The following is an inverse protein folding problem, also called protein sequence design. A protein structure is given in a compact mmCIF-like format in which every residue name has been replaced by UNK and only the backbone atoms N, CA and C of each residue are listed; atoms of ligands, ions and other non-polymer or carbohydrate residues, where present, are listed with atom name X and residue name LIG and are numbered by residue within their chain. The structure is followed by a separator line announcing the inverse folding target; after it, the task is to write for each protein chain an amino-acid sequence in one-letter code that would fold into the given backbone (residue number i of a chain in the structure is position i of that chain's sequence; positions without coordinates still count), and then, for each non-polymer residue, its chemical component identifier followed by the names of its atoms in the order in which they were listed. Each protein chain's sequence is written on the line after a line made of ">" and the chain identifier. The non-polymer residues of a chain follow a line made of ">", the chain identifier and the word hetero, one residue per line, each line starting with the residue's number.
data_IF_153727710551
#
_entry.id   IF_153727710551
#
_cell.length_a   1.000
_cell.length_b   1.000
_cell.length_c   1.000
_cell.angle_alpha   90.00
_cell.angle_beta   90.00
_cell.angle_gamma   90.00
#
_symmetry.space_group_name_H-M   'P 1'
#
loop_
_entity.id
_entity.type
_entity.pdbx_description
1 polymer ?
#
# COMPACT_ATOMS: atom_id res chain seq x y z
N UNK A 1 -30.00 -5.31 2.02
CA UNK A 1 -28.60 -4.73 2.38
C UNK A 1 -27.98 -3.34 2.39
N UNK A 2 -29.02 -2.79 1.41
CA UNK A 2 -28.75 -1.17 1.16
C UNK A 2 -29.75 -0.72 2.82
N UNK A 3 -31.28 -1.37 2.52
CA UNK A 3 -31.50 -1.27 4.27
C UNK A 3 -31.02 -1.13 5.66
N UNK A 4 -30.46 -2.52 5.38
CA UNK A 4 -29.62 -3.24 6.84
C UNK A 4 -28.39 -1.76 6.93
N UNK A 5 -27.82 -1.48 6.01
CA UNK A 5 -26.91 0.36 6.21
C UNK A 5 -27.85 1.25 6.74
N UNK A 6 -28.78 1.52 6.06
CA UNK A 6 -29.92 2.33 6.29
C UNK A 6 -29.88 2.34 7.74
N UNK A 7 -30.41 0.82 8.26
CA UNK A 7 -31.08 0.95 9.67
C UNK A 7 -29.45 0.65 10.56
N UNK A 8 -28.69 0.55 10.29
CA UNK A 8 -27.49 0.48 11.07
C UNK A 8 -26.71 2.36 11.16
N UNK A 9 -27.11 3.47 10.10
CA UNK A 9 -26.73 4.60 10.18
C UNK A 9 -28.03 5.09 10.77
N UNK A 10 -29.32 4.34 10.64
CA UNK A 10 -30.15 5.23 11.31
C UNK A 10 -29.91 4.98 12.82
N UNK A 11 -29.74 3.56 13.30
CA UNK A 11 -29.18 2.86 14.84
C UNK A 11 -28.55 4.00 14.88
N UNK A 12 -26.98 4.33 14.81
CA UNK A 12 -26.25 4.88 15.10
C UNK A 12 -27.05 6.65 15.49
N UNK A 13 -27.49 7.16 14.63
CA UNK A 13 -28.34 8.46 14.68
C UNK A 13 -29.37 8.45 15.97
N UNK A 14 -30.02 7.09 15.99
CA UNK A 14 -31.08 6.92 16.93
C UNK A 14 -30.31 6.54 18.31
N UNK A 15 -29.46 6.03 18.34
CA UNK A 15 -28.31 5.59 19.61
C UNK A 15 -28.09 6.77 20.57
N UNK A 16 -27.92 7.62 19.90
CA UNK A 16 -27.47 8.87 20.57
C UNK A 16 -25.70 8.90 20.53
N UNK A 17 -25.18 8.76 19.75
CA UNK A 17 -23.94 8.46 19.48
C UNK A 17 -23.58 10.16 19.71
N UNK A 18 -23.09 10.56 20.45
CA UNK A 18 -23.02 12.23 20.37
C UNK A 18 -21.38 11.64 20.09
N UNK A 19 -21.14 12.29 18.68
CA UNK A 19 -19.77 12.15 18.21
C UNK A 19 -19.14 13.12 19.15
N UNK A 20 -18.22 12.94 20.31
CA UNK A 20 -17.40 13.50 20.65
C UNK A 20 -16.35 13.43 20.54
N UNK A 21 -15.79 13.89 18.89
CA UNK A 21 -15.27 14.22 17.91
C UNK A 21 -13.79 14.93 18.76
N UNK A 22 -14.09 15.48 19.50
CA UNK A 22 -12.83 15.90 20.75
C UNK A 22 -12.81 15.61 21.93
N UNK A 23 -13.46 14.49 22.01
CA UNK A 23 -13.05 13.74 23.57
C UNK A 23 -11.73 13.45 23.62
N UNK A 24 -11.36 13.42 24.78
CA UNK A 24 -10.18 13.02 25.19
C UNK A 24 -10.23 12.27 26.33
N UNK A 25 -9.17 10.98 26.50
CA UNK A 25 -9.12 10.47 28.08
C UNK A 25 -8.69 11.10 28.66
N UNK A 26 -8.97 10.91 30.43
CA UNK A 26 -8.44 11.85 31.39
C UNK A 26 -6.82 11.53 31.32
N UNK A 27 -6.07 12.56 31.17
CA UNK A 27 -4.48 12.51 31.27
C UNK A 27 -3.79 11.87 30.27
N UNK A 28 -4.66 11.96 28.81
CA UNK A 28 -4.06 11.58 27.33
C UNK A 28 -2.72 12.79 27.18
N UNK A 29 -1.98 12.55 26.55
CA UNK A 29 -0.77 13.65 25.69
C UNK A 29 -1.44 14.49 25.33
N UNK A 30 -0.54 15.22 25.37
CA UNK A 30 -1.05 16.58 24.69
C UNK A 30 -0.76 16.54 23.28
N UNK A 31 -1.72 17.10 22.41
CA UNK A 31 -1.82 16.72 21.07
C UNK A 31 -1.53 18.63 20.33
N UNK A 32 -1.10 18.16 19.25
CA UNK A 32 -0.36 19.39 18.69
C UNK A 32 -1.73 19.67 17.72
N UNK A 33 -1.99 21.27 17.33
CA UNK A 33 -3.24 21.34 16.43
C UNK A 33 -2.04 21.66 15.09
N UNK A 34 -2.90 21.62 13.89
CA UNK A 34 -2.66 22.22 12.29
C UNK A 34 -2.34 23.34 12.44
N UNK A 35 -0.97 23.97 11.48
CA UNK A 35 -0.88 25.17 11.23
C UNK A 35 -1.94 25.97 10.88
N UNK A 36 -2.42 25.60 9.65
CA UNK A 36 -3.24 26.09 8.95
C UNK A 36 -5.18 26.03 9.03
N UNK A 37 -5.15 24.92 9.79
CA UNK A 37 -6.58 25.20 10.21
C UNK A 37 -6.97 24.86 11.43
N UNK A 38 -5.86 24.76 12.53
CA UNK A 38 -5.91 24.97 13.85
C UNK A 38 -6.71 23.66 14.14
N UNK A 39 -6.45 22.96 13.89
CA UNK A 39 -7.48 21.45 14.44
C UNK A 39 -6.60 20.43 15.06
N UNK A 40 -7.59 19.60 15.83
CA UNK A 40 -6.18 18.43 16.78
C UNK A 40 -5.48 17.67 15.80
N UNK A 41 -4.72 17.28 15.89
CA UNK A 41 -3.42 16.08 15.35
C UNK A 41 -3.25 15.56 16.54
N UNK A 42 -3.09 14.54 15.76
CA UNK A 42 -2.58 13.12 16.40
C UNK A 42 -1.28 13.03 16.77
N UNK A 43 -0.54 14.43 16.42
CA UNK A 43 1.02 14.41 17.11
C UNK A 43 1.17 15.42 18.52
N UNK A 44 1.71 14.28 18.83
CA UNK A 44 2.76 14.35 20.42
C UNK A 44 3.38 15.66 20.30
N UNK A 45 4.27 15.91 21.35
CA UNK A 45 5.61 16.23 21.60
C UNK A 45 6.43 15.67 20.80
N UNK A 46 7.17 16.10 20.11
CA UNK A 46 8.41 15.34 19.42
C UNK A 46 9.65 16.31 19.40
N UNK A 47 10.88 15.08 20.23
CA UNK A 47 12.33 15.78 20.25
C UNK A 47 13.10 15.97 19.53
N UNK A 48 13.92 17.16 19.30
CA UNK A 48 14.24 18.10 18.29
C UNK A 48 13.59 18.30 17.29
N UNK A 49 12.34 18.91 17.52
CA UNK A 49 11.44 19.26 16.69
C UNK A 49 11.92 20.45 16.28
N UNK A 50 12.11 20.38 14.47
CA UNK A 50 12.61 21.45 13.60
C UNK A 50 11.65 21.76 12.48
N UNK A 51 10.60 22.63 12.92
CA UNK A 51 9.69 22.94 11.81
C UNK A 51 9.63 23.51 10.15
N UNK A 52 10.69 24.03 10.01
CA UNK A 52 11.29 24.23 8.81
C UNK A 52 12.01 22.68 8.13
N UNK A 53 12.66 22.40 8.56
CA UNK A 53 12.77 20.43 8.39
C UNK A 53 11.65 19.98 7.98
N UNK A 54 10.74 19.69 9.37
CA UNK A 54 9.37 19.07 9.42
C UNK A 54 9.16 18.88 7.63
N UNK A 55 8.94 20.38 7.05
CA UNK A 55 8.16 20.96 5.92
C UNK A 55 8.48 20.96 4.83
N UNK A 56 9.92 20.98 4.85
CA UNK A 56 10.44 20.48 3.78
C UNK A 56 10.92 19.29 3.35
N UNK A 57 11.24 18.20 4.39
CA UNK A 57 11.17 16.94 4.14
C UNK A 57 9.48 16.29 3.90
N UNK A 58 8.59 16.99 4.33
CA UNK A 58 7.24 16.61 4.20
C UNK A 58 6.67 16.89 2.74
N UNK A 59 7.42 17.99 2.55
CA UNK A 59 7.03 18.81 0.79
C UNK A 59 7.81 17.59 0.12
N UNK A 60 9.32 17.44 0.36
CA UNK A 60 10.24 16.80 -0.40
C UNK A 60 9.63 14.99 -0.68
N UNK A 61 8.90 14.43 0.12
CA UNK A 61 8.03 12.94 0.21
C UNK A 61 6.82 13.33 -0.85
N UNK A 62 6.28 14.34 -0.49
CA UNK A 62 4.86 14.59 -1.49
C UNK A 62 5.16 14.83 -3.08
N UNK A 63 6.32 15.95 -3.02
CA UNK A 63 6.60 15.81 -4.76
C UNK A 63 6.94 14.73 -5.27
N UNK A 64 7.94 13.62 -4.69
CA UNK A 64 8.61 12.89 -5.19
C UNK A 64 7.03 11.57 -5.28
N UNK A 65 6.31 11.33 -4.52
CA UNK A 65 4.95 10.78 -4.35
C UNK A 65 4.07 10.95 -5.86
N UNK A 66 3.92 12.24 -5.78
CA UNK A 66 2.93 12.99 -7.16
C UNK A 66 4.14 12.61 -8.09
N UNK A 67 5.39 13.03 -8.38
CA UNK A 67 5.58 12.67 -9.87
C UNK A 67 5.88 11.16 -10.31
N UNK A 68 5.98 10.06 -8.98
CA UNK A 68 5.69 8.66 -9.22
C UNK A 68 4.21 8.23 -9.74
N UNK A 69 3.06 8.88 -8.90
CA UNK A 69 1.77 8.89 -9.58
C UNK A 69 1.16 9.06 -11.00
N UNK A 70 2.29 10.47 -11.11
CA UNK A 70 1.80 11.25 -12.33
C UNK A 70 2.41 10.11 -13.60
N UNK A 71 3.99 10.00 -13.27
CA UNK A 71 4.74 9.75 -14.16
C UNK A 71 4.06 8.05 -14.35
N UNK A 72 3.56 7.20 -14.03
CA UNK A 72 2.96 5.84 -13.72
C UNK A 72 1.65 6.63 -14.57
N UNK A 73 0.68 7.27 -14.40
CA UNK A 73 -0.16 7.38 -14.52
C UNK A 73 -0.27 7.80 -16.22
N UNK A 74 0.85 8.62 -16.82
CA UNK A 74 1.41 8.87 -17.89
C UNK A 74 1.60 7.49 -18.69
N UNK A 75 2.44 6.79 -17.79
CA UNK A 75 3.04 5.59 -19.01
C UNK A 75 1.73 4.48 -18.77
N UNK A 76 1.54 4.19 -18.10
CA UNK A 76 0.32 3.20 -18.26
C UNK A 76 -0.71 3.69 -19.42
N UNK A 77 -1.47 5.22 -19.00
CA UNK A 77 -2.84 5.41 -19.97
C UNK A 77 -2.13 6.44 -21.15
N UNK A 78 -0.82 6.68 -21.66
CA UNK A 78 -0.49 7.65 -22.78
C UNK A 78 0.48 6.95 -23.30
N UNK A 79 0.98 5.90 -22.82
CA UNK A 79 2.44 4.85 -23.58
C UNK A 79 1.81 3.42 -23.50
N UNK A 80 1.70 2.53 -22.75
CA UNK A 80 1.39 1.64 -22.72
C UNK A 80 -0.27 1.12 -22.95
N UNK A 81 -1.03 1.41 -22.51
CA UNK A 81 -2.41 1.18 -23.41
C UNK A 81 -3.00 1.54 -24.44
N UNK A 82 -2.08 2.37 -25.38
CA UNK A 82 -2.75 2.93 -26.78
C UNK A 82 -1.72 1.92 -27.40
N UNK A 83 -0.86 1.46 -26.84
CA UNK A 83 0.21 0.49 -28.09
C UNK A 83 -0.09 -0.86 -27.51
N UNK A 84 -1.41 -1.07 -27.01
CA UNK A 84 -1.98 -2.83 -26.60
C UNK A 84 -2.92 -3.13 -27.60
N UNK A 85 -3.41 -3.99 -29.00
CA UNK A 85 -4.47 -4.57 -29.73
C UNK A 85 -5.52 -4.07 -28.64
N UNK A 86 -7.07 -4.02 -29.34
CA UNK A 86 -7.94 -3.50 -28.70
C UNK A 86 -8.85 -4.45 -27.99
N UNK A 87 -8.30 -5.92 -27.97
CA UNK A 87 -8.99 -6.55 -27.48
C UNK A 87 -7.92 -6.92 -25.93
N UNK A 88 -7.05 -6.46 -25.95
CA UNK A 88 -5.99 -6.52 -24.77
C UNK A 88 -5.58 -5.32 -24.06
N UNK A 89 -6.40 -4.25 -24.13
CA UNK A 89 -6.49 -3.23 -23.77
C UNK A 89 -6.30 -3.33 -22.10
N UNK A 90 -5.72 -3.58 -21.25
CA UNK A 90 -5.92 -4.11 -19.81
C UNK A 90 -4.49 -3.67 -19.35
N UNK A 91 -4.04 -3.81 -18.33
CA UNK A 91 -2.85 -3.38 -17.33
C UNK A 91 -2.94 -4.91 -16.05
N UNK A 92 -4.49 -5.07 -16.21
CA UNK A 92 -5.09 -6.55 -15.06
C UNK A 92 -5.03 -6.13 -13.72
N UNK A 93 -5.70 -6.56 -13.06
CA UNK A 93 -6.16 -5.91 -11.63
C UNK A 93 -5.42 -5.50 -10.65
N UNK A 94 -3.87 -6.34 -10.48
CA UNK A 94 -3.01 -6.53 -9.54
C UNK A 94 -2.10 -5.10 -9.89
N UNK A 95 -1.66 -4.84 -11.01
CA UNK A 95 -1.29 -3.31 -11.70
C UNK A 95 -1.81 -2.11 -11.50
N UNK A 96 -3.38 -2.20 -11.51
CA UNK A 96 -4.17 -1.50 -11.27
C UNK A 96 -4.60 -0.93 -10.03
N UNK A 97 -4.59 -1.87 -8.85
CA UNK A 97 -4.45 -1.77 -7.55
C UNK A 97 -3.64 -0.77 -6.90
N UNK A 98 -1.96 -1.48 -7.85
CA UNK A 98 -0.84 -0.35 -7.23
C UNK A 98 -0.89 0.94 -7.74
N UNK A 99 -1.92 1.38 -9.31
CA UNK A 99 -2.14 2.69 -9.59
C UNK A 99 -2.85 3.42 -8.57
N UNK A 100 -3.64 2.63 -8.10
CA UNK A 100 -4.75 3.29 -7.04
C UNK A 100 -4.13 3.49 -5.53
N UNK A 101 -3.16 2.09 -5.11
CA UNK A 101 -2.28 2.29 -4.36
C UNK A 101 -1.41 4.26 -4.06
N UNK A 102 -0.75 4.51 -5.64
CA UNK A 102 -0.20 6.00 -6.04
C UNK A 102 -0.88 6.65 -5.79
N UNK A 103 -2.03 6.47 -6.24
CA UNK A 103 -3.29 7.92 -6.17
C UNK A 103 -3.57 7.97 -4.39
N UNK A 104 -3.85 6.99 -3.91
CA UNK A 104 -4.61 6.81 -2.39
C UNK A 104 -3.38 7.39 -1.14
N UNK A 105 -2.13 7.37 -1.86
CA UNK A 105 -0.94 7.70 -0.97
C UNK A 105 -0.88 8.98 -1.14
N UNK A 106 -0.85 9.50 -2.53
CA UNK A 106 -0.76 10.80 -3.02
C UNK A 106 -1.28 11.52 -2.34
N UNK A 107 -2.70 11.62 -2.27
CA UNK A 107 -3.58 12.50 -1.72
C UNK A 107 -3.34 12.16 0.12
N UNK A 108 -2.96 11.25 0.37
CA UNK A 108 -3.00 10.91 2.06
C UNK A 108 -1.39 11.85 2.42
N UNK A 109 -0.54 11.98 1.40
CA UNK A 109 0.48 12.66 1.56
C UNK A 109 0.57 13.83 1.51
N UNK A 110 -0.68 14.48 0.71
CA UNK A 110 -0.56 15.82 0.52
C UNK A 110 -1.25 16.85 1.11
N UNK A 111 -2.52 15.83 2.13
CA UNK A 111 -3.56 16.39 3.08
C UNK A 111 -3.00 16.41 4.33
N UNK A 112 -1.98 15.64 4.43
CA UNK A 112 -0.75 15.48 5.63
C UNK A 112 -0.04 16.65 5.63
N UNK A 113 0.55 16.80 4.12
CA UNK A 113 1.16 18.41 3.96
C UNK A 113 0.19 19.27 4.84
N UNK A 114 -0.81 19.55 4.34
CA UNK A 114 -1.65 20.19 4.65
C UNK A 114 -2.22 20.70 6.22
N UNK A 115 -2.68 19.53 6.87
CA UNK A 115 -3.69 19.32 7.93
C UNK A 115 -3.04 18.88 9.20
N UNK A 116 -2.00 18.18 9.06
CA UNK A 116 -1.31 16.75 9.94
C UNK A 116 -2.04 15.83 9.93
N UNK A 117 -1.71 15.11 10.17
CA UNK A 117 -2.21 13.59 10.62
C UNK A 117 -3.10 13.81 11.76
N UNK A 118 -4.59 13.36 11.81
CA UNK A 118 -5.87 13.78 12.33
C UNK A 118 -6.92 13.18 11.91
N UNK A 119 -7.81 13.45 12.58
CA UNK A 119 -9.08 12.67 12.58
C UNK A 119 -10.17 13.29 10.64
N UNK A 120 -9.72 14.46 10.67
CA UNK A 120 -9.93 14.78 9.13
C UNK A 120 -8.87 14.24 8.13
N UNK A 121 -7.60 13.96 8.18
CA UNK A 121 -6.33 13.46 7.52
C UNK A 121 -7.41 11.89 7.52
N UNK A 122 -7.68 11.25 8.62
CA UNK A 122 -7.61 9.81 8.53
C UNK A 122 -8.69 9.53 7.25
N UNK A 123 -9.54 10.16 6.95
CA UNK A 123 -10.61 10.25 5.51
C UNK A 123 -9.63 10.16 4.25
N UNK A 124 -8.70 10.57 4.38
CA UNK A 124 -7.85 10.28 3.03
C UNK A 124 -6.76 9.32 3.64
N UNK A 125 -6.07 9.41 4.56
CA UNK A 125 -5.28 7.91 4.82
C UNK A 125 -5.95 6.44 4.87
N UNK A 126 -7.02 6.87 5.26
CA UNK A 126 -7.55 5.21 5.42
C UNK A 126 -7.62 4.58 3.91
N UNK A 127 -7.47 5.30 3.37
CA UNK A 127 -7.78 4.65 1.19
C UNK A 127 -5.87 4.23 1.25
N UNK A 128 -5.03 4.73 1.79
CA UNK A 128 -3.89 4.19 1.49
C UNK A 128 -3.64 2.70 1.91
N UNK A 129 -4.31 2.60 3.38
CA UNK A 129 -4.44 1.42 4.07
C UNK A 129 -5.48 0.19 3.30
N UNK A 130 -6.30 1.08 2.74
CA UNK A 130 -7.22 0.13 2.23
C UNK A 130 -6.20 -0.28 1.03
N UNK A 131 -6.19 0.13 0.32
CA UNK A 131 -5.58 -0.60 -1.02
C UNK A 131 -3.92 -1.41 -0.56
N UNK A 132 -3.94 -1.48 0.30
CA UNK A 132 -2.62 -2.37 1.17
C UNK A 132 -3.56 -3.44 1.01
N UNK A 133 -4.66 -3.60 2.02
CA UNK A 133 -5.50 -4.97 2.14
C UNK A 133 -5.42 -5.31 0.79
N UNK A 134 -6.18 -4.62 -0.09
CA UNK A 134 -6.64 -5.28 -1.55
C UNK A 134 -5.57 -5.70 -2.31
N UNK A 135 -3.85 -5.21 -2.20
CA UNK A 135 -3.37 -5.77 -2.68
C UNK A 135 -2.71 -7.43 -2.39
N UNK A 136 -2.77 -7.00 -0.83
CA UNK A 136 -2.82 -8.48 0.04
C UNK A 136 -4.02 -9.51 -0.14
N UNK A 137 -4.90 -8.90 -0.33
CA UNK A 137 -6.15 -9.76 -0.83
C UNK A 137 -6.47 -10.16 -2.22
N UNK A 138 -5.46 -9.40 -3.11
CA UNK A 138 -5.59 -9.72 -4.76
C UNK A 138 -4.94 -11.09 -4.60
N UNK A 139 -3.53 -10.82 -3.90
CA UNK A 139 -2.28 -11.94 -3.76
C UNK A 139 -3.11 -13.48 -3.29
N UNK A 140 -3.66 -13.27 -2.26
CA UNK A 140 -5.08 -14.03 -1.47
C UNK A 140 -6.04 -14.83 -1.98
N UNK A 141 -6.55 -14.35 -2.82
CA UNK A 141 -7.91 -14.48 -3.23
C UNK A 141 -7.54 -15.23 -4.40
N UNK A 142 -6.57 -15.10 -5.23
CA UNK A 142 -5.90 -15.49 -6.54
C UNK A 142 -7.12 -14.55 -7.36
N UNK A 143 -6.90 -14.35 -8.95
CA UNK A 143 -7.81 -13.73 -9.77
C UNK A 143 -8.99 -14.41 -10.22
N UNK A 144 -9.61 -14.59 -9.19
CA UNK A 144 -11.17 -15.32 -9.74
C UNK A 144 -11.96 -14.38 -9.24
N UNK A 145 -12.71 -13.68 -10.92
CA UNK A 145 -13.38 -12.93 -10.62
C UNK A 145 -14.79 -12.76 -10.00
N UNK A 146 -15.14 -13.54 -9.48
CA UNK A 146 -16.33 -14.23 -8.88
C UNK A 146 -16.02 -13.78 -6.98
N UNK A 147 -14.98 -13.25 -6.45
CA UNK A 147 -14.42 -13.05 -5.35
C UNK A 147 -14.41 -11.32 -5.24
N UNK A 148 -13.90 -11.15 -6.75
CA UNK A 148 -14.20 -9.65 -6.44
C UNK A 148 -15.19 -7.95 -6.59
N UNK A 149 -16.66 -9.16 -6.46
CA UNK A 149 -17.80 -8.42 -6.39
C UNK A 149 -17.73 -8.21 -4.67
N UNK A 150 -17.22 -9.50 -4.12
CA UNK A 150 -17.82 -9.80 -2.73
C UNK A 150 -16.23 -8.74 -2.16
N UNK A 151 -15.11 -9.07 -2.54
CA UNK A 151 -13.96 -8.23 -1.51
C UNK A 151 -14.85 -6.32 -2.19
N UNK A 152 -15.32 -5.85 -2.50
CA UNK A 152 -15.66 -4.40 -3.12
C UNK A 152 -16.42 -4.35 -1.37
N UNK A 153 -17.28 -5.25 -1.01
CA UNK A 153 -18.44 -5.08 0.04
C UNK A 153 -17.34 -5.14 1.34
N UNK A 154 -16.36 -5.77 1.42
CA UNK A 154 -15.24 -6.18 2.47
C UNK A 154 -14.55 -4.46 2.65
N UNK A 155 -14.17 -4.59 1.68
CA UNK A 155 -13.34 -2.98 1.61
C UNK A 155 -13.80 -1.64 1.67
N UNK A 156 -15.30 -2.03 1.55
CA UNK A 156 -16.62 -0.94 2.14
C UNK A 156 -16.71 -0.62 3.59
N UNK A 157 -16.76 -2.26 3.98
CA UNK A 157 -17.55 -2.33 5.57
C UNK A 157 -15.69 -1.69 6.54
N UNK A 158 -14.70 -2.20 5.54
CA UNK A 158 -13.82 -1.63 6.27
C UNK A 158 -13.19 -0.50 6.47
N UNK A 159 -13.53 0.18 5.16
CA UNK A 159 -14.21 1.90 5.18
C UNK A 159 -15.11 2.21 6.39
N UNK A 160 -16.02 1.56 6.81
CA UNK A 160 -17.38 2.32 7.41
C UNK A 160 -16.81 1.89 8.81
N UNK A 161 -16.08 1.29 9.08
CA UNK A 161 -16.01 0.55 10.40
C UNK A 161 -14.60 1.16 11.04
N UNK A 162 -13.36 1.74 10.03
CA UNK A 162 -12.28 1.93 10.45
C UNK A 162 -13.09 3.42 11.10
N UNK A 163 -13.40 4.01 9.85
CA UNK A 163 -14.02 6.07 10.48
C UNK A 163 -14.52 5.93 11.37
N UNK A 164 -15.98 5.08 11.78
CA UNK A 164 -16.21 4.84 12.45
C UNK A 164 -15.72 4.68 13.94
N UNK A 165 -14.76 4.10 13.97
CA UNK A 165 -14.01 3.70 15.43
C UNK A 165 -12.74 5.28 15.53
N UNK A 166 -12.73 5.75 14.59
CA UNK A 166 -12.09 7.00 14.45
C UNK A 166 -12.66 8.01 15.05
N UNK A 167 -13.50 8.63 14.40
CA UNK A 167 -14.55 9.31 14.94
C UNK A 167 -15.00 9.07 16.76
N UNK A 168 -15.34 7.98 16.62
CA UNK A 168 -16.21 7.97 18.28
C UNK A 168 -15.09 7.77 19.19
N UNK A 169 -14.03 7.06 18.96
CA UNK A 169 -12.68 6.45 20.12
C UNK A 169 -12.35 8.32 20.31
N UNK A 170 -11.74 8.00 22.04
CA UNK A 170 -11.44 9.38 22.18
C UNK A 170 -9.48 9.40 22.29
N UNK A 171 -9.68 10.52 21.77
CA UNK A 171 -7.47 10.57 22.31
C UNK A 171 -7.15 9.86 23.07
N UNK A 172 -5.91 9.31 22.72
CA UNK A 172 -5.61 8.63 22.12
C UNK A 172 -5.66 7.54 21.00
N UNK A 173 -6.52 7.21 21.81
CA UNK A 173 -7.33 5.64 20.97
C UNK A 173 -7.53 5.74 19.31
N UNK A 174 -8.20 6.86 19.29
CA UNK A 174 -8.63 6.79 17.88
C UNK A 174 -7.11 6.71 16.80
N UNK A 175 -5.95 7.82 17.05
CA UNK A 175 -4.51 7.24 16.78
C UNK A 175 -4.12 6.36 16.83
N UNK A 176 -3.90 5.38 17.84
CA UNK A 176 -3.24 4.35 18.08
C UNK A 176 -3.74 3.09 16.91
N UNK A 177 -5.55 2.92 17.33
CA UNK A 177 -6.17 2.32 16.33
C UNK A 177 -5.93 2.44 15.17
N UNK A 178 -5.84 3.66 14.53
CA UNK A 178 -5.60 4.16 13.12
C UNK A 178 -3.90 3.79 12.93
N UNK A 179 -3.10 3.86 13.51
CA UNK A 179 -1.52 3.29 13.69
C UNK A 179 -1.49 2.06 13.78
N UNK A 180 -2.12 1.12 14.91
CA UNK A 180 -2.06 -0.24 14.63
C UNK A 180 -2.47 -0.78 13.18
N UNK A 181 -3.40 -0.66 12.99
CA UNK A 181 -4.19 -1.02 11.29
C UNK A 181 -3.24 -0.91 10.36
N UNK A 182 -2.67 0.35 10.17
CA UNK A 182 -2.07 0.75 9.07
C UNK A 182 -0.76 -0.06 8.99
N UNK A 183 0.19 -0.58 10.50
CA UNK A 183 1.35 -0.66 10.64
C UNK A 183 1.19 -2.43 10.88
N UNK A 184 -0.05 -2.51 10.95
CA UNK A 184 -0.64 -4.50 10.74
C UNK A 184 -0.39 -4.97 8.91
N UNK A 185 -0.86 -3.91 8.28
CA UNK A 185 -0.97 -4.20 7.13
C UNK A 185 0.06 -3.86 6.19
N UNK A 186 1.14 -3.04 6.72
CA UNK A 186 2.31 -2.42 5.69
C UNK A 186 3.29 -3.78 6.47
N UNK A 187 3.29 -4.44 7.32
CA UNK A 187 4.31 -5.60 7.74
C UNK A 187 3.93 -7.08 7.02
N UNK A 188 2.19 -7.53 7.07
CA UNK A 188 1.54 -8.34 6.12
C UNK A 188 1.71 -8.00 4.61
N UNK A 189 1.89 -6.94 4.21
CA UNK A 189 2.15 -6.51 2.57
C UNK A 189 3.51 -6.82 2.31
N UNK A 190 4.21 -6.54 3.30
CA UNK A 190 6.14 -6.76 2.83
C UNK A 190 5.99 -8.36 3.15
N UNK A 191 5.34 -9.35 4.01
CA UNK A 191 5.71 -10.74 4.27
C UNK A 191 5.23 -11.38 2.67
N UNK A 192 4.17 -10.81 2.37
CA UNK A 192 2.74 -11.15 1.44
C UNK A 192 3.96 -11.01 0.22
N UNK A 193 4.54 -10.04 -0.19
CA UNK A 193 5.44 -9.36 -1.31
C UNK A 193 6.28 -10.55 -1.38
N UNK A 194 7.07 -10.67 -0.18
CA UNK A 194 8.51 -11.70 -0.34
C UNK A 194 8.28 -13.37 -0.52
N UNK A 195 6.63 -13.49 -0.61
CA UNK A 195 6.54 -15.05 -0.43
C UNK A 195 5.87 -14.93 -2.09
N UNK A 196 5.66 -13.47 -2.63
CA UNK A 196 5.63 -13.82 -4.01
C UNK A 196 6.45 -14.03 -4.75
N UNK A 197 7.88 -13.07 -3.88
CA UNK A 197 9.11 -13.34 -4.91
C UNK A 197 9.45 -14.00 -4.89
N UNK A 198 9.98 -14.50 -3.66
CA UNK A 198 10.32 -16.19 -3.13
C UNK A 198 9.91 -17.13 -4.04
N UNK A 199 8.32 -17.05 -4.53
CA UNK A 199 7.96 -18.39 -5.44
C UNK A 199 7.74 -18.42 -6.83
N UNK A 200 8.11 -16.56 -7.17
CA UNK A 200 8.45 -16.95 -8.57
C UNK A 200 9.94 -16.97 -8.94
N UNK A 201 10.60 -16.47 -8.24
CA UNK A 201 12.30 -16.99 -8.27
C UNK A 201 12.64 -18.67 -8.55
N UNK A 202 11.38 -19.56 -7.27
CA UNK A 202 11.74 -20.72 -7.33
C UNK A 202 10.91 -21.42 -8.36
N UNK A 203 10.22 -20.85 -9.36
CA UNK A 203 9.62 -21.53 -10.36
C UNK A 203 10.53 -20.57 -11.87
N UNK A 204 11.29 -19.84 -11.61
CA UNK A 204 12.44 -19.43 -12.87
C UNK A 204 13.57 -20.92 -12.70
N UNK A 205 13.89 -20.82 -11.32
CA UNK A 205 15.19 -21.96 -11.29
C UNK A 205 15.18 -23.18 -11.40
N UNK A 206 13.60 -23.52 -11.38
CA UNK A 206 12.70 -24.98 -11.31
C UNK A 206 13.01 -24.84 -13.39
N UNK A 207 12.22 -24.01 -13.89
CA UNK A 207 12.41 -23.73 -15.45
C UNK A 207 13.54 -24.14 -15.95
N UNK A 208 14.45 -23.69 -15.42
CA UNK A 208 16.18 -23.26 -16.07
C UNK A 208 17.05 -24.41 -15.84
N UNK A 209 16.18 -25.23 -14.51
CA UNK A 209 17.47 -27.03 -14.47
C UNK A 209 17.01 -27.70 -15.42
N UNK A 210 15.56 -27.71 -15.44
CA UNK A 210 14.69 -28.61 -15.92
C UNK A 210 15.37 -29.10 -17.81
N UNK A 211 16.05 -28.05 -18.39
CA UNK A 211 16.12 -27.87 -19.74
C UNK A 211 17.87 -28.39 -20.11
N UNK A 212 18.05 -29.50 -21.34
CA UNK A 212 19.60 -29.62 -20.97
C UNK A 212 20.26 -27.82 -21.93
N UNK A 213 21.09 -27.64 -21.57
CA UNK A 213 21.76 -26.37 -21.90
C UNK A 213 22.24 -26.34 -23.44
N UNK A 214 21.44 -25.86 -23.72
CA UNK A 214 21.37 -25.06 -25.62
C UNK A 214 20.19 -24.94 -26.43
N UNK A 215 18.55 -24.82 -25.44
CA UNK A 215 17.61 -24.84 -26.17
C UNK A 215 16.66 -23.65 -26.22
N UNK A 216 16.94 -22.98 -24.80
CA UNK A 216 15.80 -22.29 -24.14
C UNK A 216 15.98 -21.16 -24.23
N UNK A 217 16.84 -20.27 -24.30
CA UNK A 217 16.29 -18.52 -24.65
C UNK A 217 15.16 -18.38 -25.08
N UNK A 218 14.87 -19.32 -26.06
CA UNK A 218 13.69 -19.45 -27.57
C UNK A 218 12.33 -19.69 -27.01
N UNK A 219 12.37 -20.26 -26.14
CA UNK A 219 11.39 -21.32 -25.93
C UNK A 219 10.35 -20.59 -24.61
N UNK A 220 11.02 -20.13 -23.25
CA UNK A 220 10.23 -19.41 -22.42
C UNK A 220 9.28 -18.11 -22.97
N UNK A 221 10.32 -17.78 -24.11
CA UNK A 221 9.56 -16.29 -24.64
C UNK A 221 8.58 -17.14 -25.25
N UNK A 222 8.08 -18.39 -26.07
CA UNK A 222 7.73 -18.69 -27.02
C UNK A 222 6.08 -18.85 -26.36
N UNK A 223 6.11 -19.90 -25.15
CA UNK A 223 4.93 -19.90 -24.32
C UNK A 223 4.14 -18.77 -23.72
N UNK A 224 5.01 -17.68 -23.81
CA UNK A 224 4.77 -16.04 -23.25
C UNK A 224 4.33 -15.13 -24.60
N UNK A 225 4.81 -15.70 -25.80
CA UNK A 225 4.24 -14.91 -26.61
C UNK A 225 3.12 -15.52 -27.17
N UNK A 226 2.77 -16.63 -27.15
CA UNK A 226 1.66 -17.42 -27.71
C UNK A 226 0.57 -16.70 -27.34
N UNK A 227 0.54 -16.04 -26.38
CA UNK A 227 -0.39 -14.88 -25.95
C UNK A 227 -0.41 -13.60 -26.66
N UNK A 228 0.71 -13.10 -27.13
CA UNK A 228 -0.05 -11.66 -27.87
C UNK A 228 -0.16 -12.41 -29.05
N UNK A 229 -1.02 -11.73 -29.88
CA UNK A 229 -1.69 -12.66 -31.15
C UNK A 229 -0.78 -12.76 -31.97
N UNK A 230 -0.51 -13.72 -32.63
CA UNK A 230 0.18 -13.80 -34.31
C UNK A 230 0.12 -12.74 -34.97
N UNK A 231 1.04 -11.26 -34.66
CA UNK A 231 1.50 -10.64 -36.45
C UNK A 231 2.36 -10.94 -37.08
N UNK A 232 1.49 -11.54 -38.51
CA UNK A 232 1.91 -11.61 -39.75
C UNK A 232 3.58 -11.12 -39.45
N UNK A 233 4.55 -11.48 -39.70
CA UNK A 233 5.94 -11.20 -40.15
C UNK A 233 5.79 -10.17 -41.27
N UNK A 234 6.15 -9.25 -41.57
CA UNK A 234 6.69 -8.53 -42.63
C UNK A 234 8.33 -8.47 -42.75
N UNK A 235 8.86 -8.95 -43.37
CA UNK A 235 10.17 -9.43 -43.26
C UNK A 235 11.29 -8.73 -43.44
N UNK A 236 11.08 -7.15 -43.00
CA UNK A 236 12.08 -6.39 -43.22
C UNK A 236 12.48 -5.48 -42.06
N UNK A 237 11.23 -5.80 -41.12
CA UNK A 237 11.82 -4.95 -39.60
C UNK A 237 12.61 -5.94 -38.60
N UNK A 238 13.79 -5.79 -38.70
CA UNK A 238 15.00 -6.49 -37.30
C UNK A 238 14.13 -5.74 -36.08
N UNK A 239 12.92 -5.89 -35.86
CA UNK A 239 12.56 -5.71 -34.12
C UNK A 239 13.47 -6.56 -33.39
N UNK A 240 14.44 -5.93 -32.66
CA UNK A 240 15.48 -5.93 -31.33
C UNK A 240 14.38 -6.55 -30.48
N UNK A 241 13.45 -7.21 -30.19
CA UNK A 241 12.84 -7.49 -29.15
C UNK A 241 13.72 -7.63 -27.91
N UNK A 242 13.59 -6.66 -27.34
CA UNK A 242 14.13 -6.27 -25.95
C UNK A 242 13.54 -7.49 -25.08
N UNK A 243 14.95 -8.40 -24.65
CA UNK A 243 14.18 -9.36 -23.64
C UNK A 243 14.07 -8.82 -22.49
N UNK A 244 12.45 -9.16 -22.12
CA UNK A 244 12.12 -8.40 -20.57
C UNK A 244 12.33 -9.29 -19.40
N UNK A 245 13.25 -8.86 -18.71
CA UNK A 245 13.76 -9.78 -17.48
C UNK A 245 12.83 -10.21 -16.76
N UNK A 246 13.25 -11.58 -16.40
CA UNK A 246 12.59 -12.14 -15.34
C UNK A 246 11.80 -11.43 -14.37
N UNK A 247 10.30 -12.27 -14.44
CA UNK A 247 8.89 -11.25 -13.55
C UNK A 247 9.36 -10.95 -12.49
N UNK A 248 10.04 -12.11 -11.60
CA UNK A 248 10.85 -12.01 -10.40
C UNK A 248 11.70 -10.79 -9.72
N UNK A 249 12.61 -10.50 -10.74
CA UNK A 249 13.16 -9.36 -10.49
C UNK A 249 12.46 -8.23 -10.53
N UNK A 250 11.23 -7.93 -11.52
CA UNK A 250 10.38 -6.85 -10.74
C UNK A 250 9.48 -7.08 -9.70
N UNK A 251 8.97 -8.01 -8.98
CA UNK A 251 8.61 -8.71 -7.81
C UNK A 251 9.57 -8.18 -6.68
N UNK A 252 10.89 -8.66 -6.75
CA UNK A 252 11.94 -7.80 -5.90
C UNK A 252 11.77 -6.72 -5.97
N UNK A 253 11.39 -5.77 -6.76
CA UNK A 253 11.67 -4.19 -5.82
C UNK A 253 10.35 -3.97 -5.22
N UNK A 254 8.86 -4.60 -5.32
CA UNK A 254 7.88 -4.35 -4.61
C UNK A 254 8.06 -4.80 -3.47
N UNK A 255 8.62 -6.06 -3.34
CA UNK A 255 8.86 -6.59 -1.98
C UNK A 255 9.98 -5.47 -1.00
N UNK A 256 10.87 -5.34 -1.59
CA UNK A 256 12.05 -4.07 -0.73
C UNK A 256 10.76 -2.92 -1.16
N UNK A 257 10.00 -2.31 -1.88
CA UNK A 257 9.28 -0.90 -1.49
C UNK A 257 8.63 -0.97 -0.40
N UNK A 258 7.80 -2.19 -0.21
CA UNK A 258 6.85 -2.35 0.73
C UNK A 258 7.69 -3.02 2.49
N UNK A 259 8.77 -3.66 1.57
CA UNK A 259 9.79 -3.48 3.87
C UNK A 259 9.86 -2.73 3.85
N UNK A 260 10.69 -1.69 3.00
CA UNK A 260 11.31 -0.40 3.17
C UNK A 260 9.87 0.94 3.96
N UNK A 261 8.52 0.31 3.46
CA UNK A 261 7.77 1.40 4.17
C UNK A 261 7.08 0.94 5.37
N UNK A 262 7.31 -0.44 5.47
CA UNK A 262 6.90 -1.16 6.80
C UNK A 262 8.16 -0.61 7.78
N UNK A 263 9.66 -0.04 7.62
CA UNK A 263 10.52 -0.24 7.97
C UNK A 263 10.07 1.56 8.22
N UNK A 264 10.29 2.39 8.00
CA UNK A 264 10.01 3.66 7.98
C UNK A 264 9.23 3.76 8.94
N UNK A 265 7.53 3.12 8.82
CA UNK A 265 6.30 3.27 9.26
C UNK A 265 6.58 2.87 11.10
N UNK A 266 7.54 1.46 11.20
CA UNK A 266 7.77 1.31 12.01
C UNK A 266 9.17 2.24 13.14
N UNK A 267 9.99 2.81 12.68
CA UNK A 267 10.67 3.94 12.97
C UNK A 267 10.13 5.06 13.37
N UNK A 268 9.37 5.41 13.16
CA UNK A 268 8.57 6.84 12.97
C UNK A 268 7.36 6.62 14.79
N UNK A 269 6.75 5.48 14.61
CA UNK A 269 5.97 4.50 15.81
C UNK A 269 7.24 4.44 17.28
N UNK A 270 8.15 3.93 17.20
CA UNK A 270 9.38 3.51 18.10
C UNK A 270 10.04 4.39 18.64
N UNK A 271 10.02 5.80 18.70
CA UNK A 271 10.55 6.50 18.85
C UNK A 271 10.19 7.81 18.94
N UNK A 272 9.96 8.95 19.58
CA UNK A 272 10.15 10.56 19.59
C UNK A 272 10.94 11.38 19.24
N UNK A 273 11.94 10.79 18.38
CA UNK A 273 12.58 12.02 17.89
C UNK A 273 12.48 12.23 16.60
N UNK A 274 12.77 13.73 16.20
CA UNK A 274 12.20 14.03 14.86
C UNK A 274 13.45 13.64 14.07
N UNK A 275 14.37 13.27 13.97
CA UNK A 275 15.35 12.28 13.00
C UNK A 275 14.74 11.22 12.51
N UNK A 276 13.71 10.50 13.45
CA UNK A 276 13.45 9.47 12.70
C UNK A 276 12.14 9.93 11.59
N UNK A 277 11.64 11.14 11.79
CA UNK A 277 10.73 11.44 10.60
C UNK A 277 11.16 11.68 9.73
N UNK A 278 12.59 12.41 9.73
CA UNK A 278 13.27 12.93 8.26
C UNK A 278 13.72 11.56 7.78
N UNK A 279 13.99 10.35 8.34
CA UNK A 279 14.11 8.87 8.10
C UNK A 279 13.46 8.38 7.23
N UNK A 280 12.00 8.46 7.68
CA UNK A 280 10.78 7.64 7.49
C UNK A 280 10.38 8.64 6.11
N UNK A 281 10.10 9.94 6.05
CA UNK A 281 9.94 10.46 4.68
C UNK A 281 11.32 10.73 3.50
N UNK A 282 12.33 9.97 3.87
CA UNK A 282 13.17 9.69 2.54
C UNK A 282 12.84 8.41 2.57
N UNK A 283 12.88 7.44 3.21
CA UNK A 283 12.43 5.97 2.85
C UNK A 283 10.53 6.10 1.82
N UNK A 284 9.83 6.82 2.26
CA UNK A 284 8.32 7.18 2.11
C UNK A 284 9.51 7.33 0.31
N UNK A 285 10.12 8.63 -0.07
CA UNK A 285 10.16 9.33 -1.46
C UNK A 285 11.47 8.48 -2.02
N UNK A 286 11.25 6.57 -2.21
CA UNK A 286 12.25 6.18 -2.12
C UNK A 286 11.16 4.83 -2.34
N UNK A 287 10.50 4.44 -1.34
CA UNK A 287 9.14 3.42 -1.67
C UNK A 287 8.47 3.43 -3.19
N UNK A 288 7.50 4.69 -2.72
CA UNK A 288 6.60 4.76 -3.73
C UNK A 288 7.32 5.10 -5.31
N UNK A 289 7.97 5.48 -5.98
CA UNK A 289 8.66 5.40 -6.75
C UNK A 289 9.13 4.06 -7.41
N UNK A 290 9.40 3.19 -6.62
CA UNK A 290 9.65 1.69 -6.42
C UNK A 290 8.33 0.78 -7.15
N UNK A 291 7.25 1.22 -6.60
CA UNK A 291 5.96 1.07 -7.11
C UNK A 291 5.37 1.37 -8.47
N UNK A 292 5.94 2.45 -8.28
CA UNK A 292 5.69 3.53 -9.91
C UNK A 292 6.81 2.83 -11.04
N UNK A 293 7.66 2.28 -10.63
CA UNK A 293 8.78 1.84 -11.94
C UNK A 293 8.30 0.03 -12.12
N UNK A 294 7.68 -0.70 -11.13
CA UNK A 294 7.27 -1.96 -11.49
C UNK A 294 6.09 -1.93 -12.39
N UNK A 295 5.36 -1.03 -12.02
CA UNK A 295 4.37 -0.54 -12.73
C UNK A 295 4.30 -0.43 -14.26
N UNK A 296 5.44 0.55 -14.54
CA UNK A 296 6.26 1.06 -16.12
C UNK A 296 6.77 -0.40 -16.57
N UNK A 297 8.10 -1.34 -15.64
CA UNK A 297 8.51 -2.47 -15.80
C UNK A 297 7.78 -3.90 -16.24
N UNK A 298 6.74 -3.64 -15.64
CA UNK A 298 5.77 -4.71 -15.52
C UNK A 298 4.08 -4.64 -15.77
N UNK A 299 3.47 -3.76 -16.52
CA UNK A 299 2.56 -3.19 -16.82
C UNK A 299 1.55 -4.03 -16.98
N UNK A 300 1.72 -5.45 -17.34
CA UNK A 300 0.60 -6.67 -17.24
C UNK A 300 1.02 -7.57 -16.15
N UNK A 301 0.07 -8.07 -15.45
CA UNK A 301 0.84 -8.94 -14.44
C UNK A 301 0.58 -10.41 -14.74
N UNK A 302 0.50 -10.38 -15.90
CA UNK A 302 0.29 -11.79 -16.53
C UNK A 302 1.56 -12.67 -16.87
N UNK A 303 2.66 -12.61 -16.32
CA UNK A 303 3.67 -13.26 -16.12
C UNK A 303 4.14 -13.59 -14.83
N UNK A 304 3.35 -12.44 -13.65
CA UNK A 304 3.22 -13.21 -12.40
C UNK A 304 2.71 -14.27 -12.03
N UNK A 305 3.78 -15.30 -11.49
CA UNK A 305 3.11 -16.74 -11.56
C UNK A 305 2.37 -16.42 -9.80
N UNK A 306 0.93 -16.83 -9.45
CA UNK A 306 0.59 -16.68 -8.34
C UNK A 306 0.67 -18.09 -7.65
N UNK A 307 0.98 -18.10 -5.82
CA UNK A 307 1.42 -18.86 -5.20
C UNK A 307 -0.22 -19.80 -4.77
N UNK A 308 0.03 -20.99 -4.48
CA UNK A 308 -1.82 -21.54 -4.22
C UNK A 308 -2.04 -21.46 -2.54
N UNK A 309 -2.83 -20.74 -2.60
CA UNK A 309 -3.49 -20.69 -0.79
C UNK A 309 -3.48 -21.35 -0.08
N UNK A 310 -2.88 -21.28 1.30
CA UNK A 310 -2.47 -21.65 2.41
C UNK A 310 -3.02 -20.98 3.13
N UNK A 311 -4.40 -21.30 3.92
CA UNK A 311 -5.24 -20.16 4.67
C UNK A 311 -4.09 -20.32 6.22
N UNK A 312 -3.41 -21.60 6.98
CA UNK A 312 -2.93 -21.53 7.72
C UNK A 312 -1.56 -20.69 7.81
N UNK A 313 -0.63 -20.43 6.26
CA UNK A 313 0.12 -19.25 6.13
C UNK A 313 -0.53 -18.17 6.10
N UNK A 314 -1.23 -17.76 5.92
CA UNK A 314 -2.19 -16.72 5.84
C UNK A 314 -2.61 -15.81 6.60
N UNK A 315 -3.59 -16.93 7.41
CA UNK A 315 -3.32 -16.56 8.71
C UNK A 315 -2.34 -16.19 9.77
N UNK A 316 -1.16 -16.79 9.82
CA UNK A 316 0.07 -16.45 10.29
C UNK A 316 0.46 -15.18 9.84
N UNK A 317 0.34 -14.76 8.61
CA UNK A 317 1.28 -13.66 7.70
C UNK A 317 0.08 -12.57 8.64
N UNK A 318 -1.19 -12.57 9.07
CA UNK A 318 -2.14 -11.42 9.17
C UNK A 318 -2.04 -11.63 11.10
N UNK A 319 -1.60 -12.62 11.43
CA UNK A 319 -1.36 -12.69 12.93
C UNK A 319 0.48 -12.37 13.24
N UNK A 320 1.08 -12.62 12.72
CA UNK A 320 2.64 -11.75 12.21
C UNK A 320 2.57 -9.98 12.25
N UNK A 321 2.03 -9.90 10.86
CA UNK A 321 1.91 -8.33 10.97
C UNK A 321 0.97 -7.27 12.61
N UNK A 322 -0.21 -8.14 12.44
CA UNK A 322 -0.79 -7.63 14.17
C UNK A 322 0.20 -7.50 14.88
N UNK A 323 1.18 -9.08 15.40
CA UNK A 323 1.73 -8.66 16.44
C UNK A 323 3.08 -7.93 16.26
N UNK A 324 3.70 -7.86 15.24
CA UNK A 324 5.06 -6.76 14.85
C UNK A 324 4.63 -5.09 15.25
N UNK A 325 2.95 -4.82 15.06
CA UNK A 325 2.17 -3.90 15.11
C UNK A 325 2.27 -3.31 16.33
N UNK A 326 1.67 -4.02 17.13
CA UNK A 326 1.41 -4.19 18.70
C UNK A 326 2.47 -4.51 19.57
N UNK A 327 3.60 -4.62 18.80
CA UNK A 327 5.04 -4.51 19.33
C UNK A 327 5.70 -3.07 19.24
N UNK A 328 5.45 -2.67 18.02
CA UNK A 328 5.98 -1.34 17.85
C UNK A 328 5.65 -0.50 18.38
N UNK A 329 3.68 -0.14 18.86
CA UNK A 329 3.41 0.40 19.44
C UNK A 329 3.28 0.78 20.71
N UNK A 330 3.51 -0.75 21.37
CA UNK A 330 3.80 -0.87 23.01
C UNK A 330 5.03 -0.39 22.81
N UNK A 331 6.14 -0.32 22.40
CA UNK A 331 7.60 0.36 22.63
C UNK A 331 7.33 1.56 22.16
N UNK A 332 7.11 2.40 21.40
CA UNK A 332 6.64 3.76 20.87
C UNK A 332 5.76 4.39 22.25
N UNK A 333 4.77 3.84 22.50
CA UNK A 333 3.92 4.34 24.07
C UNK A 333 5.02 4.55 25.55
N UNK A 334 5.48 3.47 25.49
CA UNK A 334 6.89 3.13 26.52
C UNK A 334 8.06 4.35 26.29
N UNK A 335 8.49 4.70 24.87
CA UNK A 335 8.70 5.51 24.93
C UNK A 335 8.96 7.29 24.96
N UNK A 336 7.53 7.45 24.50
CA UNK A 336 6.93 8.61 24.65
C UNK A 336 6.60 8.96 26.54
N UNK A 337 6.86 8.30 26.95
CA UNK A 337 6.67 8.26 28.60
C UNK A 337 4.84 8.56 29.09
N UNK A 338 4.08 7.53 28.35
CA UNK A 338 2.99 7.72 28.44
C UNK A 338 2.62 6.93 29.69
N UNK A 339 2.05 8.07 30.91
CA UNK A 339 1.66 6.67 31.84
C UNK A 339 0.98 5.64 31.93
N UNK A 340 1.20 4.28 32.05
CA UNK A 340 0.08 3.22 31.68
C UNK A 340 -0.76 3.37 33.30
#
# INVERSE_FOLDING_TARGET
>A
MIQLLLSALLALTLYGVEAKWMSEIPNAPPRAYSKLFNIPTWITHIEDYDDDAFNATTIFSVVTVAVSTLYTLYHIIYIYRPKQPANLKSIGPFNTLIMLYLIATFFATFTFSLMNAGRIWASFGVYHNLFEIALMSHIFLRQKSLLERKFVFICFFYLLITMMIVIVAPWPLDALFFKFQGLATDFALAIDLGRLYYHNKANYMMASVGTPQGQEEINYSRSSQLQLGQVKDDDNKKVMRELMPAPHLNIKVLYIAATLHAVGNALVTFGNHFFLWVIFQFIYAIAFPMYAYYCVAEPNASRVSWYKVDYAKEVLVLVTGGTLAGLCIAVGVYNAGIPQ
#
